data_IF_090328966712
#
_entry.id   IF_090328966712
#
_cell.length_a   1.000
_cell.length_b   1.000
_cell.length_c   1.000
_cell.angle_alpha   90.00
_cell.angle_beta   90.00
_cell.angle_gamma   90.00
#
_symmetry.space_group_name_H-M   'P 1'
#
loop_
_entity.id
_entity.type
_entity.pdbx_description
1 polymer ?
#
# COMPACT_ATOMS: atom_id res chain seq x y z
N UNK A 1 11.92 17.47 -5.22
CA UNK A 1 11.06 16.59 -5.19
C UNK A 1 11.41 15.00 -6.06
N UNK A 2 11.07 14.17 -5.58
CA UNK A 2 10.70 12.82 -6.60
C UNK A 2 9.50 13.13 -7.08
N UNK A 3 9.41 13.67 -8.12
CA UNK A 3 8.36 13.33 -8.94
C UNK A 3 7.52 11.62 -9.96
N UNK A 4 6.33 11.87 -9.79
CA UNK A 4 6.26 10.74 -10.24
C UNK A 4 6.85 9.76 -11.74
N UNK A 5 7.27 10.63 -12.36
CA UNK A 5 8.26 10.18 -13.27
C UNK A 5 8.94 9.29 -12.91
N UNK A 6 9.91 10.08 -11.73
CA UNK A 6 10.81 9.33 -11.02
C UNK A 6 10.43 8.14 -10.58
N UNK A 7 9.26 8.09 -10.18
CA UNK A 7 8.75 6.55 -9.84
C UNK A 7 8.54 5.84 -10.45
N UNK A 8 8.20 5.40 -11.34
CA UNK A 8 7.57 5.10 -12.54
C UNK A 8 8.89 4.79 -13.03
N UNK A 9 9.93 5.53 -13.71
CA UNK A 9 11.35 4.94 -13.80
C UNK A 9 11.70 3.63 -13.19
N UNK A 10 11.66 3.82 -11.66
CA UNK A 10 12.19 2.84 -10.60
C UNK A 10 11.09 1.76 -11.09
N UNK A 11 10.04 1.38 -10.92
CA UNK A 11 9.13 0.32 -11.49
C UNK A 11 9.06 -0.03 -13.05
N UNK A 12 9.68 0.52 -13.85
CA UNK A 12 10.46 0.23 -15.10
C UNK A 12 11.68 -0.36 -14.74
N UNK A 13 12.68 -0.05 -14.07
CA UNK A 13 14.19 -0.57 -14.24
C UNK A 13 14.50 -1.71 -13.38
N UNK A 14 13.70 -1.46 -11.76
CA UNK A 14 13.78 -2.79 -10.89
C UNK A 14 12.53 -3.95 -11.51
N UNK A 15 12.96 -5.08 -10.56
CA UNK A 15 12.25 -6.05 -10.58
C UNK A 15 11.61 -6.94 -9.65
N UNK A 16 12.22 -6.22 -8.38
CA UNK A 16 11.97 -6.82 -6.77
C UNK A 16 11.24 -5.88 -6.28
N UNK A 17 10.48 -6.67 -5.52
CA UNK A 17 9.42 -5.63 -4.74
C UNK A 17 9.23 -6.77 -3.08
N UNK A 18 9.35 -5.67 -2.16
CA UNK A 18 9.05 -5.82 -1.10
C UNK A 18 8.23 -5.14 -0.30
N UNK A 19 6.79 -5.94 -0.07
CA UNK A 19 5.87 -5.94 0.36
C UNK A 19 5.59 -5.37 2.30
N UNK A 20 5.05 -4.36 3.09
CA UNK A 20 4.80 -4.52 4.51
C UNK A 20 3.62 -6.11 4.52
N UNK A 21 3.85 -6.79 5.57
CA UNK A 21 2.97 -8.08 5.92
C UNK A 21 1.86 -7.27 6.41
N UNK A 22 1.72 -6.64 5.84
CA UNK A 22 0.12 -5.96 5.82
C UNK A 22 -1.20 -5.60 4.94
N UNK A 23 -2.15 -5.51 4.77
CA UNK A 23 -3.15 -4.97 3.60
C UNK A 23 -2.70 -3.85 2.89
N UNK A 24 -1.89 -2.66 2.93
CA UNK A 24 -1.70 -1.70 2.37
C UNK A 24 -0.53 -2.26 1.52
N UNK A 25 0.58 -3.15 2.42
CA UNK A 25 1.48 -3.47 1.55
C UNK A 25 1.31 -4.40 0.72
N UNK A 26 0.56 -5.43 0.65
CA UNK A 26 -0.57 -6.19 -0.09
C UNK A 26 -0.80 -5.92 -1.50
N UNK A 27 -2.01 -4.93 -1.16
CA UNK A 27 -2.63 -4.00 -2.21
C UNK A 27 -1.45 -3.51 -3.11
N UNK A 28 -0.52 -2.35 -2.40
CA UNK A 28 0.11 -1.97 -3.29
C UNK A 28 1.39 -2.61 -3.83
N UNK A 29 1.72 -3.59 -3.46
CA UNK A 29 2.04 -5.06 -4.59
C UNK A 29 1.42 -5.91 -5.70
N UNK A 30 0.22 -6.09 -5.15
CA UNK A 30 -0.98 -6.44 -6.14
C UNK A 30 -0.99 -5.14 -7.09
N UNK A 31 -1.32 -4.12 -7.04
CA UNK A 31 -1.74 -2.94 -8.13
C UNK A 31 -0.48 -2.99 -8.98
N UNK A 32 0.71 -2.56 -8.00
CA UNK A 32 2.24 -2.59 -9.42
C UNK A 32 2.48 -4.06 -9.71
N UNK A 33 2.21 -5.04 -9.57
CA UNK A 33 2.26 -5.96 -10.37
C UNK A 33 1.54 -6.86 -11.59
N UNK A 34 0.09 -6.34 -11.04
CA UNK A 34 -0.96 -6.13 -12.41
C UNK A 34 -0.47 -5.51 -13.22
N UNK A 35 0.33 -4.33 -12.67
CA UNK A 35 0.65 -2.58 -13.93
C UNK A 35 1.70 -3.01 -14.66
N UNK A 36 2.54 -3.64 -13.69
CA UNK A 36 4.31 -4.06 -14.20
C UNK A 36 4.51 -5.58 -13.90
N UNK A 37 3.75 -6.43 -14.59
CA UNK A 37 4.36 -7.97 -15.03
C UNK A 37 5.49 -8.54 -14.27
N UNK A 38 6.45 -8.09 -14.72
CA UNK A 38 8.18 -7.93 -14.45
C UNK A 38 8.56 -7.98 -13.20
N UNK A 39 7.94 -6.85 -12.44
CA UNK A 39 7.74 -6.78 -11.11
C UNK A 39 7.25 -8.47 -10.45
N UNK A 40 8.70 -8.68 -9.45
CA UNK A 40 8.36 -10.27 -8.12
C UNK A 40 8.49 -9.65 -6.90
N UNK A 41 7.71 -10.64 -5.79
CA UNK A 41 7.74 -10.42 -4.80
C UNK A 41 8.87 -11.40 -4.11
N UNK A 42 9.94 -10.76 -3.75
CA UNK A 42 11.48 -11.42 -3.59
C UNK A 42 11.60 -11.19 -1.89
N UNK A 43 10.77 -10.18 -1.42
CA UNK A 43 10.81 -10.35 -0.10
C UNK A 43 9.72 -9.43 0.75
N UNK A 44 9.31 -9.68 1.96
CA UNK A 44 8.22 -8.98 2.39
C UNK A 44 9.16 -8.66 3.82
N UNK A 45 8.54 -7.44 4.64
CA UNK A 45 8.69 -6.41 5.54
C UNK A 45 7.71 -6.64 6.56
N UNK A 46 8.14 -6.17 7.59
CA UNK A 46 7.24 -5.73 8.71
C UNK A 46 7.62 -4.34 9.71
N UNK A 47 6.54 -4.11 10.51
CA UNK A 47 6.96 -2.96 11.06
C UNK A 47 7.97 -2.73 12.06
N UNK A 48 8.39 -4.23 12.24
CA UNK A 48 9.65 -3.93 13.38
C UNK A 48 10.78 -4.29 12.97
N UNK A 49 11.31 -3.78 11.38
CA UNK A 49 12.29 -3.88 10.58
C UNK A 49 12.60 -5.19 10.04
N UNK A 50 12.03 -6.24 10.49
CA UNK A 50 12.75 -7.64 9.71
C UNK A 50 12.16 -7.52 8.43
N UNK A 51 13.00 -8.42 7.62
CA UNK A 51 12.78 -8.43 6.24
C UNK A 51 12.95 -10.24 5.64
N UNK A 52 12.10 -11.02 5.20
CA UNK A 52 12.19 -12.33 4.82
C UNK A 52 12.53 -12.02 3.50
N UNK A 53 13.26 -12.80 2.89
CA UNK A 53 13.95 -13.01 1.75
C UNK A 53 13.79 -14.29 0.61
N UNK A 54 13.36 -14.05 -0.62
CA UNK A 54 13.90 -15.57 -1.31
C UNK A 54 15.31 -15.71 -1.39
N UNK A 55 16.09 -16.39 -2.06
CA UNK A 55 17.35 -16.72 -2.47
C UNK A 55 17.77 -16.04 -3.35
N UNK A 56 16.79 -15.33 -4.35
CA UNK A 56 17.30 -14.99 -5.62
C UNK A 56 17.39 -12.93 -5.25
N UNK A 57 16.74 -12.87 -3.96
CA UNK A 57 16.18 -11.48 -3.46
C UNK A 57 18.01 -10.57 -3.55
N UNK A 58 17.75 -9.50 -4.01
CA UNK A 58 18.89 -8.27 -3.85
C UNK A 58 18.26 -7.31 -2.80
N UNK A 59 18.59 -6.95 -1.46
CA UNK A 59 18.22 -6.00 -0.87
C UNK A 59 18.17 -4.52 -1.68
N UNK A 60 19.38 -4.40 -2.36
CA UNK A 60 19.79 -2.78 -2.99
C UNK A 60 18.82 -2.56 -3.69
N UNK A 61 18.16 -3.80 -4.68
CA UNK A 61 17.45 -3.57 -6.10
C UNK A 61 16.47 -3.60 -5.85
N UNK A 62 15.45 -3.90 -4.60
CA UNK A 62 14.12 -3.88 -4.28
C UNK A 62 13.36 -2.16 -4.40
N UNK A 63 12.11 -2.81 -4.69
CA UNK A 63 11.70 -1.13 -4.21
C UNK A 63 10.54 -1.99 -2.88
N UNK A 64 10.90 -1.62 -1.71
CA UNK A 64 10.19 -1.51 -0.58
C UNK A 64 8.45 -1.04 -0.64
N UNK A 65 7.63 -1.40 -0.24
CA UNK A 65 6.18 -0.78 -0.39
C UNK A 65 5.71 -0.89 0.87
N UNK A 66 5.00 0.19 1.47
CA UNK A 66 4.60 0.63 2.87
C UNK A 66 5.64 1.00 4.12
N UNK A 67 6.79 0.57 3.69
CA UNK A 67 8.19 0.57 4.41
C UNK A 67 9.05 1.42 4.27
N UNK A 68 9.83 1.95 5.00
CA UNK A 68 10.32 2.96 5.04
C UNK A 68 11.97 2.41 5.65
N UNK A 69 13.16 2.70 4.89
CA UNK A 69 14.32 2.39 5.50
C UNK A 69 15.25 3.52 5.27
N UNK A 70 16.55 3.95 6.46
CA UNK A 70 17.45 5.01 5.61
C UNK A 70 18.57 4.75 5.32
N UNK A 71 18.81 3.52 4.41
CA UNK A 71 19.47 2.67 3.34
C UNK A 71 19.47 3.60 2.08
N UNK A 72 20.85 4.02 2.14
CA UNK A 72 20.73 4.61 0.74
C UNK A 72 20.75 4.03 -0.72
N UNK A 73 20.47 4.34 -2.02
CA UNK A 73 20.30 3.92 -2.92
C UNK A 73 18.78 2.53 -3.23
N UNK A 74 18.34 2.77 -1.82
CA UNK A 74 17.48 2.09 -1.79
C UNK A 74 16.22 2.43 -2.02
N UNK A 75 15.45 2.26 -3.17
CA UNK A 75 13.62 2.17 -3.28
C UNK A 75 12.81 2.14 -2.43
N UNK A 76 12.43 3.12 -1.58
CA UNK A 76 10.65 2.97 -1.02
C UNK A 76 9.89 3.98 -1.55
N UNK A 77 8.72 3.48 -0.59
CA UNK A 77 7.29 3.80 -1.02
C UNK A 77 6.74 3.78 -0.11
N UNK A 78 6.04 5.02 0.95
CA UNK A 78 5.84 4.56 2.02
C UNK A 78 4.88 5.91 2.20
N UNK A 79 3.94 5.76 3.36
CA UNK A 79 2.89 7.10 3.97
C UNK A 79 3.19 8.00 5.48
N UNK A 80 3.58 6.29 6.04
CA UNK A 80 4.14 7.01 7.37
C UNK A 80 4.91 8.33 7.50
N UNK A 81 4.62 8.96 8.75
CA UNK A 81 5.85 10.05 9.23
C UNK A 81 6.64 9.13 9.79
N UNK A 82 7.77 9.84 9.30
CA UNK A 82 9.22 9.78 9.45
C UNK A 82 10.20 10.66 10.01
N UNK A 83 10.31 10.78 10.78
CA UNK A 83 11.10 11.58 11.88
C UNK A 83 12.32 12.23 10.81
N UNK A 84 12.47 13.09 10.37
CA UNK A 84 13.09 13.81 9.31
C UNK A 84 13.91 14.92 9.01
N UNK A 85 15.17 14.75 10.56
CA UNK A 85 15.65 15.42 10.60
C UNK A 85 17.45 15.77 9.62
N UNK A 86 17.69 14.30 9.50
CA UNK A 86 18.69 13.63 8.54
C UNK A 86 18.64 13.16 6.86
N UNK A 87 17.65 13.64 6.46
CA UNK A 87 17.15 13.02 4.90
C UNK A 87 17.59 13.75 3.92
N UNK A 88 18.77 13.40 3.16
CA UNK A 88 18.77 13.70 1.54
C UNK A 88 18.01 13.80 1.14
N UNK A 89 17.48 14.43 0.26
CA UNK A 89 15.98 14.78 -0.73
C UNK A 89 16.88 14.40 -2.12
N UNK A 90 17.72 13.68 -2.12
CA UNK A 90 18.02 13.13 -3.67
C UNK A 90 18.00 11.48 -3.57
N UNK A 91 17.19 11.09 -2.30
CA UNK A 91 16.94 9.68 -1.95
C UNK A 91 15.94 8.94 -2.79
N UNK A 92 16.22 7.91 -3.05
CA UNK A 92 14.85 6.96 -4.04
C UNK A 92 13.55 6.94 -2.95
N UNK A 93 13.17 7.89 -2.22
CA UNK A 93 12.50 7.81 -1.07
C UNK A 93 10.76 8.46 -1.36
N UNK A 94 9.97 7.62 -1.75
CA UNK A 94 8.81 8.06 -2.34
C UNK A 94 7.53 8.38 -0.79
N UNK A 95 7.27 9.46 -0.48
CA UNK A 95 6.76 9.60 0.83
C UNK A 95 6.13 10.90 0.96
N UNK A 96 4.63 11.12 0.73
CA UNK A 96 4.14 12.10 0.51
C UNK A 96 3.85 12.93 1.92
N UNK A 97 3.87 12.76 3.36
CA UNK A 97 4.16 13.29 4.12
C UNK A 97 5.57 13.76 4.44
N UNK A 98 6.78 13.05 3.70
CA UNK A 98 8.05 13.74 3.68
C UNK A 98 8.12 14.99 2.99
N UNK A 99 7.76 14.80 1.46
CA UNK A 99 7.50 16.02 0.24
C UNK A 99 7.24 17.25 0.97
N UNK A 100 5.77 17.08 2.16
CA UNK A 100 5.18 18.28 2.77
C UNK A 100 5.70 18.34 4.11
N UNK A 101 6.84 18.20 4.38
CA UNK A 101 7.44 18.26 5.75
C UNK A 101 6.61 18.29 6.58
N UNK A 102 5.64 17.07 6.61
CA UNK A 102 4.89 16.44 8.11
C UNK A 102 5.77 15.89 8.78
N UNK A 103 5.40 16.22 10.25
CA UNK A 103 6.24 15.64 11.40
C UNK A 103 4.73 15.38 12.40
N UNK A 104 5.44 14.49 14.02
CA UNK A 104 4.43 13.47 14.99
C UNK A 104 3.59 15.34 15.31
N UNK A 105 4.81 16.33 15.41
CA UNK A 105 3.90 17.62 15.64
C UNK A 105 2.45 18.25 14.67
N UNK A 106 2.98 18.03 14.18
CA UNK A 106 0.94 18.80 12.75
C UNK A 106 0.70 17.00 12.14
N UNK A 107 0.46 15.74 13.19
CA UNK A 107 0.18 14.38 12.42
C UNK A 107 -1.43 14.73 11.80
N UNK A 108 -2.53 15.36 12.80
CA UNK A 108 -3.45 16.10 12.23
C UNK A 108 -3.49 15.93 10.56
N UNK A 109 -2.26 16.94 9.80
CA UNK A 109 -2.51 17.40 8.65
C UNK A 109 -1.49 16.16 7.99
N UNK A 110 -1.44 15.21 7.98
CA UNK A 110 -0.70 14.06 7.33
C UNK A 110 -1.31 13.54 6.28
N UNK A 111 -1.12 13.08 5.06
CA UNK A 111 -1.57 12.45 4.26
C UNK A 111 -2.24 11.01 4.87
N UNK A 112 -4.01 11.28 4.72
CA UNK A 112 -4.86 10.67 5.22
C UNK A 112 -5.28 9.38 4.92
N UNK A 113 -4.54 8.91 3.65
CA UNK A 113 -4.29 7.60 3.15
C UNK A 113 -3.02 6.27 2.77
N UNK A 114 -3.71 5.83 2.16
CA UNK A 114 -3.17 4.32 2.67
C UNK A 114 -1.75 4.33 1.41
N UNK A 115 -0.79 3.59 1.76
CA UNK A 115 0.16 3.85 0.52
C UNK A 115 -0.39 3.03 -0.85
N UNK A 116 -0.56 2.44 -1.17
CA UNK A 116 -1.26 2.13 -1.99
C UNK A 116 -2.50 3.29 -2.94
N UNK A 117 -2.81 3.57 -2.08
CA UNK A 117 -3.88 5.16 -2.88
C UNK A 117 -2.64 6.16 -3.31
N UNK A 118 -1.67 6.42 -2.69
CA UNK A 118 -0.32 7.31 -3.48
C UNK A 118 0.18 6.83 -4.14
N UNK A 119 0.34 5.52 -4.94
CA UNK A 119 1.02 4.72 -5.93
C UNK A 119 -0.06 4.35 -7.11
N UNK A 120 -1.33 4.99 -6.73
CA UNK A 120 -2.17 4.69 -7.82
C UNK A 120 -2.39 6.40 -8.58
N UNK A 121 -1.89 7.29 -7.19
CA UNK A 121 -1.93 8.49 -7.57
C UNK A 121 -1.22 9.04 -8.63
N UNK A 122 0.30 8.51 -8.03
CA UNK A 122 1.02 9.13 -9.27
C UNK A 122 1.35 7.91 -10.26
N UNK A 123 0.42 7.11 -10.54
CA UNK A 123 0.40 6.15 -11.89
C UNK A 123 -0.75 6.59 -12.69
N UNK A 124 -1.51 7.16 -12.11
CA UNK A 124 -2.22 7.96 -12.82
C UNK A 124 -2.08 9.16 -13.64
N UNK A 125 -0.79 10.33 -12.73
CA UNK A 125 -0.81 11.58 -13.47
C UNK A 125 0.62 11.11 -14.25
N UNK A 126 0.81 9.48 -14.42
CA UNK A 126 1.76 9.46 -15.36
C UNK A 126 0.88 8.12 -17.11
N UNK A 127 -0.70 8.18 -16.44
CA UNK A 127 -1.51 7.72 -17.38
C UNK A 127 -1.67 6.01 -17.63
N UNK A 128 -1.26 5.92 -16.28
CA UNK A 128 -0.96 3.97 -15.73
C UNK A 128 -2.15 4.02 -15.17
N UNK A 129 -3.14 2.69 -15.30
CA UNK A 129 -3.86 2.90 -14.89
C UNK A 129 -4.13 0.73 -14.88
N UNK A 130 -4.17 0.34 -13.39
CA UNK A 130 -3.91 -1.14 -13.62
C UNK A 130 -5.55 -1.78 -13.77
N UNK A 131 -5.72 -2.60 -14.57
CA UNK A 131 -7.31 -3.01 -14.85
C UNK A 131 -7.33 -3.85 -14.10
N UNK A 132 -8.08 -3.53 -13.30
CA UNK A 132 -8.72 -4.70 -11.98
C UNK A 132 -10.20 -4.62 -11.60
N UNK A 133 -10.69 -5.80 -10.96
CA UNK A 133 -12.30 -5.83 -10.97
C UNK A 133 -12.49 -5.78 -9.80
N UNK A 134 -12.77 -4.62 -9.15
CA UNK A 134 -12.91 -3.87 -7.71
C UNK A 134 -14.37 -4.78 -7.03
N UNK A 135 -15.16 -5.33 -7.76
CA UNK A 135 -16.63 -5.24 -7.45
C UNK A 135 -16.37 -7.29 -7.12
N UNK A 136 -15.33 -7.98 -7.87
CA UNK A 136 -14.93 -9.13 -7.24
C UNK A 136 -14.83 -9.71 -5.80
N UNK A 137 -15.38 -10.35 -5.51
CA UNK A 137 -15.43 -11.28 -4.03
C UNK A 137 -13.80 -11.93 -4.06
N UNK A 138 -13.68 -11.60 -2.26
CA UNK A 138 -11.94 -12.12 -2.02
C UNK A 138 -12.62 -13.08 -1.24
N UNK A 139 -13.68 -13.12 -0.17
CA UNK A 139 -13.88 -13.89 0.50
C UNK A 139 -14.90 -13.38 2.03
N UNK A 140 -16.18 -14.54 1.75
CA UNK A 140 -17.21 -14.33 2.69
C UNK A 140 -17.61 -12.98 2.35
N UNK A 141 -18.26 -12.59 1.48
CA UNK A 141 -18.89 -11.67 0.88
C UNK A 141 -18.56 -10.05 0.69
N UNK A 142 -17.17 -10.57 1.12
CA UNK A 142 -15.71 -9.26 1.01
C UNK A 142 -15.68 -8.92 -0.48
N UNK A 143 -15.48 -7.64 -1.05
CA UNK A 143 -14.89 -7.18 -2.32
C UNK A 143 -13.51 -6.81 -2.12
N UNK A 144 -12.77 -6.88 -3.47
CA UNK A 144 -11.71 -5.82 -3.17
C UNK A 144 -11.81 -4.66 -3.25
N UNK A 145 -13.08 -4.20 -3.01
CA UNK A 145 -13.31 -2.61 -3.23
C UNK A 145 -13.31 -2.43 -1.73
N UNK A 146 -14.03 -3.36 -0.86
CA UNK A 146 -13.99 -3.30 0.54
C UNK A 146 -12.50 -3.47 1.17
N UNK A 147 -11.85 -4.66 0.76
CA UNK A 147 -10.19 -4.60 1.25
C UNK A 147 -9.18 -3.39 1.02
N UNK A 148 -9.71 -2.58 -0.35
CA UNK A 148 -8.91 -1.64 -0.34
C UNK A 148 -9.31 -0.13 0.60
N UNK A 149 -10.69 -0.29 0.64
CA UNK A 149 -11.29 0.56 1.74
C UNK A 149 -10.52 0.67 3.08
N UNK A 150 -10.59 -0.60 3.34
CA UNK A 150 -10.20 -1.22 4.51
C UNK A 150 -8.55 -1.23 5.18
N UNK A 151 -8.11 -0.88 3.64
CA UNK A 151 -6.13 -1.00 3.82
C UNK A 151 -5.75 0.23 4.36
N UNK A 152 -5.02 -0.72 5.70
CA UNK A 152 -4.13 0.26 6.86
C UNK A 152 -5.37 1.47 7.34
N UNK A 153 -6.49 1.13 7.60
CA UNK A 153 -7.73 2.02 8.03
C UNK A 153 -8.22 3.50 7.10
N UNK A 154 -7.65 3.02 6.21
CA UNK A 154 -7.88 4.72 5.67
C UNK A 154 -9.58 4.83 5.59
N UNK A 155 -10.51 4.08 5.53
CA UNK A 155 -11.74 4.62 5.36
C UNK A 155 -12.06 5.45 6.63
N UNK A 156 -11.60 5.16 7.97
CA UNK A 156 -11.65 5.45 9.05
C UNK A 156 -10.61 6.83 9.24
N UNK A 157 -9.51 6.76 8.42
CA UNK A 157 -8.96 8.13 8.55
C UNK A 157 -9.75 9.03 7.90
N UNK A 158 -10.43 8.99 6.61
CA UNK A 158 -11.25 9.89 5.89
C UNK A 158 -11.91 10.60 6.52
N UNK A 159 -12.81 9.47 7.48
CA UNK A 159 -13.67 10.49 8.22
C UNK A 159 -13.42 10.86 9.54
N UNK A 160 -12.41 10.88 10.08
CA UNK A 160 -11.88 10.95 11.34
C UNK A 160 -11.03 12.57 10.93
N UNK A 161 -10.66 12.38 9.61
CA UNK A 161 -9.71 13.76 9.63
C UNK A 161 -10.14 13.94 8.67
N UNK A 162 -11.55 14.19 8.11
CA UNK A 162 -12.37 14.91 6.85
C UNK A 162 -11.78 16.46 6.41
N UNK A 163 -11.62 17.37 7.30
CA UNK A 163 -11.00 18.63 6.93
C UNK A 163 -9.83 18.30 6.15
N UNK A 164 -8.91 17.28 6.41
CA UNK A 164 -7.60 17.27 6.07
C UNK A 164 -8.12 16.18 4.68
N UNK A 165 -8.42 15.35 4.41
CA UNK A 165 -8.97 14.51 3.72
C UNK A 165 -9.79 15.05 2.43
N UNK A 166 -10.39 16.45 2.48
CA UNK A 166 -11.09 17.28 1.86
C UNK A 166 -10.21 18.25 0.94
N UNK A 167 -8.99 18.29 1.88
CA UNK A 167 -7.78 19.24 1.51
C UNK A 167 -7.35 18.49 0.07
N UNK A 168 -6.74 17.46 0.31
CA UNK A 168 -5.95 16.35 -0.31
C UNK A 168 -6.83 15.70 -1.16
N UNK A 169 -8.36 15.36 -1.25
CA UNK A 169 -9.30 15.15 -2.55
C UNK A 169 -8.96 16.09 -3.38
N UNK A 170 -9.24 17.40 -2.71
CA UNK A 170 -8.96 18.37 -3.79
C UNK A 170 -7.64 18.54 -4.88
N UNK A 171 -6.63 18.10 -4.31
CA UNK A 171 -5.37 18.30 -4.77
C UNK A 171 -5.40 17.11 -5.44
N UNK A 172 -5.85 16.02 -5.46
CA UNK A 172 -5.71 14.72 -6.09
C UNK A 172 -6.85 14.67 -6.97
N UNK A 173 -8.08 15.47 -6.86
CA UNK A 173 -8.74 15.17 -7.91
C UNK A 173 -9.01 16.10 -9.22
N UNK A 174 -7.90 16.80 -8.95
CA UNK A 174 -7.79 18.18 -10.01
C UNK A 174 -7.47 17.59 -11.34
N UNK A 175 -7.13 16.44 -11.61
CA UNK A 175 -7.15 15.29 -12.79
C UNK A 175 -7.23 14.59 -12.97
N UNK A 176 -8.46 13.81 -11.97
CA UNK A 176 -8.08 12.66 -11.81
C UNK A 176 -9.38 12.11 -12.73
N UNK A 177 -9.56 10.45 -13.38
CA UNK A 177 -10.42 9.98 -14.02
C UNK A 177 -11.56 9.74 -12.90
N UNK A 178 -12.93 9.92 -13.02
CA UNK A 178 -13.70 9.36 -12.08
C UNK A 178 -13.90 8.01 -11.93
N UNK A 179 -13.80 7.31 -13.20
CA UNK A 179 -14.05 5.67 -13.63
C UNK A 179 -12.84 5.33 -13.18
N UNK A 180 -11.88 5.50 -12.65
CA UNK A 180 -10.68 4.92 -12.33
C UNK A 180 -10.43 4.70 -11.09
N UNK A 181 -9.75 3.43 -10.50
CA UNK A 181 -9.57 3.02 -9.46
C UNK A 181 -9.81 4.02 -8.44
N UNK A 182 -9.02 4.70 -8.36
CA UNK A 182 -8.64 5.70 -7.67
C UNK A 182 -9.86 6.76 -6.78
N UNK A 183 -10.51 6.58 -8.40
CA UNK A 183 -11.69 7.62 -8.43
C UNK A 183 -13.45 7.03 -8.17
N UNK A 184 -13.10 6.12 -8.42
CA UNK A 184 -14.74 4.86 -7.60
C UNK A 184 -14.25 4.71 -6.17
N UNK A 185 -12.64 4.59 -5.35
CA UNK A 185 -12.65 4.81 -4.14
C UNK A 185 -13.08 5.80 -3.39
N UNK A 186 -12.74 7.37 -4.09
CA UNK A 186 -12.88 8.72 -3.70
C UNK A 186 -14.86 8.93 -3.90
N UNK A 187 -15.20 8.49 -4.66
CA UNK A 187 -16.93 8.65 -4.87
C UNK A 187 -17.61 7.43 -3.75
N UNK A 188 -16.60 6.40 -3.60
CA UNK A 188 -17.58 5.50 -2.36
C UNK A 188 -17.35 6.29 -1.05
N UNK A 189 -16.09 6.81 -0.83
CA UNK A 189 -15.70 7.66 0.62
C UNK A 189 -16.76 8.86 0.84
N UNK A 190 -17.16 9.24 -0.54
CA UNK A 190 -17.87 10.42 -0.41
C UNK A 190 -19.23 10.38 0.20
N UNK A 191 -19.88 9.51 -1.16
CA UNK A 191 -21.45 8.73 -0.29
C UNK A 191 -21.51 7.92 0.91
N UNK A 192 -20.39 7.44 1.66
CA UNK A 192 -20.77 6.63 2.64
C UNK A 192 -20.05 7.54 3.63
N UNK A 193 -19.89 8.71 3.83
CA UNK A 193 -18.92 9.52 5.01
C UNK A 193 -19.56 9.69 6.18
N UNK A 194 -20.00 8.79 7.02
CA UNK A 194 -20.16 8.42 8.29
C UNK A 194 -19.26 7.64 9.34
N UNK A 195 -19.26 8.25 10.23
CA UNK A 195 -18.22 7.60 11.49
C UNK A 195 -19.00 6.08 11.42
N UNK A 196 -20.23 6.13 11.83
CA UNK A 196 -20.93 5.03 12.11
C UNK A 196 -20.35 3.91 10.78
N UNK A 197 -21.23 4.11 9.76
CA UNK A 197 -20.45 3.43 8.45
C UNK A 197 -19.45 3.29 8.33
N UNK A 198 -18.27 3.79 8.78
CA UNK A 198 -16.47 3.51 8.33
C UNK A 198 -16.83 2.49 9.64
N UNK A 199 -16.77 2.75 10.70
CA UNK A 199 -17.02 1.79 12.03
C UNK A 199 -17.38 0.18 11.23
N UNK A 200 -18.55 0.15 10.83
CA UNK A 200 -19.31 -0.86 10.97
C UNK A 200 -18.34 -1.65 9.04
N UNK A 201 -17.90 -0.81 8.33
CA UNK A 201 -17.41 -1.17 7.56
C UNK A 201 -16.03 -1.63 8.24
N UNK A 202 -14.97 -1.64 8.79
CA UNK A 202 -14.08 -1.52 9.54
C UNK A 202 -14.32 -3.06 10.10
N UNK A 203 -15.24 -3.38 10.93
CA UNK A 203 -15.75 -4.58 11.77
C UNK A 203 -15.97 -5.56 10.86
N UNK A 204 -17.23 -5.04 9.96
CA UNK A 204 -17.36 -6.52 9.34
C UNK A 204 -16.47 -7.17 8.26
N UNK A 205 -15.19 -6.32 7.86
CA UNK A 205 -14.39 -6.94 6.99
C UNK A 205 -13.27 -7.46 7.88
N UNK A 206 -12.85 -7.08 9.00
CA UNK A 206 -11.87 -7.56 10.36
C UNK A 206 -12.51 -8.88 10.39
N UNK A 207 -13.92 -8.80 10.91
CA UNK A 207 -14.38 -10.04 10.98
C UNK A 207 -14.26 -11.11 10.04
N UNK A 208 -14.00 -11.03 8.90
CA UNK A 208 -14.23 -11.87 7.89
C UNK A 208 -13.28 -12.32 7.69
N UNK A 209 -11.70 -11.37 7.40
CA UNK A 209 -10.59 -11.90 7.35
C UNK A 209 -10.14 -12.23 8.60
N UNK A 210 -10.53 -11.99 9.68
CA UNK A 210 -9.88 -13.00 10.93
C UNK A 210 -10.72 -14.60 10.68
N UNK A 211 -12.03 -14.57 10.30
CA UNK A 211 -12.87 -16.04 10.02
C UNK A 211 -11.77 -16.73 9.27
N UNK A 212 -11.51 -16.36 7.79
CA UNK A 212 -10.86 -16.88 6.74
C UNK A 212 -9.09 -16.94 6.92
N UNK A 213 -8.72 -16.21 7.62
CA UNK A 213 -7.10 -16.05 7.16
C UNK A 213 -6.68 -16.21 8.50
N UNK A 214 -7.02 -15.82 9.92
CA UNK A 214 -6.50 -15.72 11.32
C UNK A 214 -6.01 -14.35 11.19
N UNK A 215 -5.64 -13.77 12.72
CA UNK A 215 -4.79 -12.38 12.56
C UNK A 215 -3.59 -11.94 11.56
N UNK A 216 -4.05 -11.24 11.32
CA UNK A 216 -3.01 -10.16 9.85
C UNK A 216 -2.40 -9.35 10.92
N UNK A 217 -2.55 -9.13 11.88
CA UNK A 217 -2.27 -7.48 12.60
C UNK A 217 -1.21 -8.27 14.08
N UNK A 218 -1.17 -9.14 14.16
CA UNK A 218 -0.19 -9.97 15.21
C UNK A 218 0.70 -9.83 14.83
N UNK A 219 1.89 -8.81 14.83
CA UNK A 219 3.58 -8.67 14.85
C UNK A 219 3.67 -10.07 14.55
N UNK A 220 3.86 -10.39 13.25
CA UNK A 220 4.36 -11.35 13.09
C UNK A 220 5.97 -11.74 13.33
N UNK A 221 6.36 -12.53 14.29
CA UNK A 221 7.62 -13.22 13.81
C UNK A 221 8.16 -13.99 12.56
N UNK A 222 7.23 -13.96 12.06
CA UNK A 222 7.39 -14.72 10.45
C UNK A 222 6.13 -14.86 9.89
N UNK A 223 5.32 -14.34 8.63
CA UNK A 223 4.54 -14.31 7.64
C UNK A 223 3.99 -15.54 8.18
N UNK A 224 2.62 -15.45 8.58
CA UNK A 224 1.72 -16.49 8.49
C UNK A 224 1.13 -17.03 7.15
N UNK A 225 1.01 -18.59 7.39
CA UNK A 225 0.19 -19.05 6.21
C UNK A 225 -1.22 -18.55 5.71
N UNK A 226 -1.69 -17.68 6.68
CA UNK A 226 -2.95 -17.10 6.38
C UNK A 226 -2.93 -15.86 5.30
N UNK A 227 -1.68 -15.39 5.93
CA UNK A 227 -1.14 -13.96 5.20
C UNK A 227 -0.91 -14.88 3.76
N UNK A 228 -0.28 -15.56 3.55
CA UNK A 228 0.33 -16.52 1.64
C UNK A 228 -1.21 -16.62 1.07
N UNK A 229 -1.71 -17.50 2.48
CA UNK A 229 -3.53 -17.93 1.47
C UNK A 229 -4.32 -16.28 1.02
N UNK A 230 -4.08 -15.62 1.86
CA UNK A 230 -4.60 -14.60 1.66
C UNK A 230 -4.18 -13.42 0.63
N UNK A 231 -2.70 -13.18 -0.03
CA UNK A 231 -1.81 -13.05 -0.61
C UNK A 231 -2.48 -13.74 -2.08
N UNK A 232 -2.69 -14.51 -1.75
CA UNK A 232 -2.89 -15.76 -3.07
C UNK A 232 -4.40 -15.42 -3.44
N UNK A 233 -5.22 -15.18 -2.57
CA UNK A 233 -6.53 -15.27 -3.02
C UNK A 233 -6.71 -13.58 -3.49
N UNK A 234 -6.63 -12.46 -3.31
CA UNK A 234 -6.31 -11.37 -3.93
C UNK A 234 -5.45 -11.38 -5.31
N UNK A 235 -4.01 -11.99 -5.38
CA UNK A 235 -3.73 -12.05 -7.09
C UNK A 235 -4.50 -13.12 -7.71
N UNK A 236 -5.51 -13.73 -7.31
CA UNK A 236 -6.44 -14.96 -8.09
C UNK A 236 -7.29 -13.97 -8.34
N UNK A 237 -8.15 -13.19 -7.53
CA UNK A 237 -8.96 -12.30 -7.85
C UNK A 237 -8.58 -11.44 -8.85
N UNK A 238 -7.63 -10.73 -8.67
CA UNK A 238 -7.53 -9.83 -9.93
C UNK A 238 -6.73 -10.22 -11.16
N UNK A 239 -6.73 -11.56 -11.42
CA UNK A 239 -6.19 -12.32 -12.40
C UNK A 239 -4.59 -11.73 -12.66
N UNK A 240 -4.15 -11.88 -11.26
CA UNK A 240 -2.46 -11.73 -11.22
C UNK A 240 -1.92 -12.93 -11.21
N UNK A 241 -0.76 -13.07 -11.91
CA UNK A 241 -0.06 -14.29 -11.42
C UNK A 241 0.79 -14.00 -10.16
N UNK A 242 0.53 -15.90 -9.34
CA UNK A 242 1.27 -15.89 -8.05
C UNK A 242 2.47 -15.52 -8.08
N UNK A 243 3.20 -14.63 -7.97
CA UNK A 243 4.85 -13.87 -7.80
C UNK A 243 5.48 -14.40 -6.30
N UNK A 244 4.85 -14.69 -5.06
CA UNK A 244 5.40 -14.93 -4.05
C UNK A 244 5.54 -16.54 -3.71
N UNK A 245 6.49 -16.32 -2.59
CA UNK A 245 7.41 -18.20 -2.68
C UNK A 245 6.99 -17.83 -0.97
N UNK A 246 6.67 -19.11 -0.57
CA UNK A 246 6.63 -19.50 1.07
C UNK A 246 8.19 -20.42 1.35
N UNK A 247 9.09 -20.19 0.40
CA UNK A 247 11.15 -20.36 0.71
C UNK A 247 11.32 -19.12 0.92
N UNK A 248 10.78 -18.27 1.57
CA UNK A 248 11.73 -17.03 2.53
C UNK A 248 12.37 -17.25 3.67
N UNK A 249 13.41 -16.69 4.19
CA UNK A 249 14.15 -16.80 5.02
C UNK A 249 14.25 -15.37 5.23
N UNK A 250 14.71 -15.33 6.80
CA UNK A 250 14.76 -13.99 7.66
C UNK A 250 15.91 -13.55 7.64
N UNK A 251 16.14 -12.00 7.56
CA UNK A 251 17.48 -11.54 7.68
C UNK A 251 16.98 -10.51 8.93
N UNK A 252 18.12 -10.39 9.26
CA UNK A 252 18.09 -9.59 10.46
C UNK A 252 18.45 -7.83 9.94
N UNK A 253 17.33 -6.83 10.09
CA UNK A 253 18.13 -5.43 9.21
C UNK A 253 18.91 -4.88 10.40
N UNK A 254 19.95 -4.79 10.54
CA UNK A 254 20.74 -3.72 10.69
C UNK A 254 20.71 -2.37 10.38
#
# INVERSE_FOLDING_TARGET
MNSSTDFIKELKTRTQIAPNIDIDGMLSAMILTKAYPHLKIEGLTDSKTNIWLTKDATIDKMIYLDFYTKRQNVCCIDQHIIDVEDINYEDLKFNPNRQMKKTLKNYTSKFPYSTFMYILWLMEQEGVAPDIDLDREITDGITLLDLLLRGDGIYINCVTYFNNTSTWEKRIMMDMDENSILGRLFAYIHEHRTEDEAMNHKFRTENAMSRAYGSVKDGFSEPSEGFYRMLKDIYTATDTPDNYSHSMYKMNTY
#
